data_IF_216146254465
#
_entry.id   IF_216146254465
#
_cell.length_a   1.000
_cell.length_b   1.000
_cell.length_c   1.000
_cell.angle_alpha   90.00
_cell.angle_beta   90.00
_cell.angle_gamma   90.00
#
_symmetry.space_group_name_H-M   'P 1'
#
loop_
_entity.id
_entity.type
_entity.pdbx_description
1 polymer ?
#
# COMPACT_ATOMS: atom_id res chain seq x y z
N UNK A 1 -28.98 28.52 -28.69
CA UNK A 1 -29.15 27.52 -28.68
C UNK A 1 -27.77 26.64 -28.15
N UNK A 2 -27.27 26.34 -27.07
CA UNK A 2 -26.50 25.68 -26.65
C UNK A 2 -25.68 24.14 -27.07
N UNK A 3 -24.88 24.04 -27.87
CA UNK A 3 -24.58 22.79 -28.77
C UNK A 3 -24.23 21.72 -27.90
N UNK A 4 -24.89 20.94 -28.47
CA UNK A 4 -25.24 19.38 -27.56
C UNK A 4 -23.55 18.75 -27.98
N UNK A 5 -22.59 18.04 -27.42
CA UNK A 5 -21.51 17.83 -27.72
C UNK A 5 -22.26 16.50 -27.08
N UNK A 6 -21.51 15.49 -28.15
CA UNK A 6 -21.71 14.20 -28.67
C UNK A 6 -21.13 13.10 -27.29
N UNK A 7 -21.39 12.52 -26.78
CA UNK A 7 -20.96 11.59 -25.79
C UNK A 7 -19.95 10.96 -26.45
N UNK A 8 -18.46 11.02 -26.60
CA UNK A 8 -17.71 9.49 -27.02
C UNK A 8 -17.73 8.68 -26.46
N UNK A 9 -17.96 6.99 -27.13
CA UNK A 9 -18.24 5.95 -26.41
C UNK A 9 -16.49 5.33 -25.38
N UNK A 10 -17.11 5.36 -24.22
CA UNK A 10 -16.09 5.08 -23.40
C UNK A 10 -15.75 3.63 -23.54
N UNK A 11 -14.08 3.38 -23.92
CA UNK A 11 -13.51 2.32 -24.40
C UNK A 11 -13.63 1.57 -23.30
N UNK A 12 -14.12 -0.03 -23.13
CA UNK A 12 -14.48 -0.72 -21.73
C UNK A 12 -12.73 -0.80 -21.49
N UNK A 13 -12.84 -0.37 -20.21
CA UNK A 13 -11.66 -0.38 -19.55
C UNK A 13 -11.10 -2.14 -19.75
N UNK A 14 -10.31 -2.63 -20.42
CA UNK A 14 -9.38 -3.80 -20.76
C UNK A 14 -9.30 -4.71 -19.03
N UNK A 15 -10.10 -5.65 -19.29
CA UNK A 15 -10.11 -6.76 -18.10
C UNK A 15 -8.22 -7.09 -17.80
N UNK A 16 -7.76 -6.60 -16.78
CA UNK A 16 -6.76 -7.30 -16.84
C UNK A 16 -6.34 -8.68 -16.82
N UNK A 17 -6.31 -9.38 -18.20
CA UNK A 17 -6.49 -10.53 -17.67
C UNK A 17 -5.33 -11.23 -16.64
N UNK A 18 -5.57 -11.63 -16.08
CA UNK A 18 -4.57 -12.76 -15.23
C UNK A 18 -3.49 -13.74 -15.90
N UNK A 19 -2.53 -13.15 -16.22
CA UNK A 19 -1.67 -14.28 -17.02
C UNK A 19 -1.13 -15.24 -15.45
N UNK A 20 -1.63 -16.30 -16.17
CA UNK A 20 -1.12 -17.31 -15.43
C UNK A 20 0.01 -17.49 -15.42
N UNK A 21 1.00 -16.53 -13.98
CA UNK A 21 1.93 -16.40 -13.67
C UNK A 21 2.07 -17.39 -12.29
N UNK A 22 2.78 -18.55 -12.43
CA UNK A 22 2.27 -19.52 -10.80
C UNK A 22 2.82 -18.15 -9.99
N UNK A 23 1.55 -17.97 -8.66
CA UNK A 23 1.34 -17.00 -8.07
C UNK A 23 2.26 -16.91 -7.16
N UNK A 24 3.08 -15.81 -6.78
CA UNK A 24 3.88 -15.76 -5.97
C UNK A 24 3.58 -15.30 -4.79
N UNK A 25 3.68 -16.10 -3.95
CA UNK A 25 4.08 -15.63 -2.84
C UNK A 25 4.64 -14.97 -2.01
N UNK A 26 3.90 -13.95 -1.20
CA UNK A 26 4.46 -12.55 -0.66
C UNK A 26 4.37 -12.32 0.60
N UNK A 27 5.33 -12.48 2.11
CA UNK A 27 5.06 -12.17 2.99
C UNK A 27 5.84 -10.96 3.53
N UNK A 28 5.62 -10.61 4.70
CA UNK A 28 6.00 -9.57 5.08
C UNK A 28 6.60 -10.34 6.95
N UNK A 29 7.86 -9.86 6.96
CA UNK A 29 7.88 -9.98 8.62
C UNK A 29 8.25 -8.83 9.41
N UNK A 30 7.88 -8.25 10.75
CA UNK A 30 8.26 -7.27 11.12
C UNK A 30 9.25 -7.50 12.35
N UNK A 31 10.27 -6.80 12.01
CA UNK A 31 11.22 -7.22 13.30
C UNK A 31 11.26 -6.41 14.13
N UNK A 32 11.12 -6.85 16.05
CA UNK A 32 10.69 -6.07 16.81
C UNK A 32 11.99 -4.95 17.53
N UNK A 33 11.30 -3.97 17.65
CA UNK A 33 12.37 -3.03 18.19
C UNK A 33 13.35 -3.42 19.78
N UNK A 34 14.82 -3.14 19.37
CA UNK A 34 15.76 -3.48 19.92
C UNK A 34 15.88 -2.35 21.22
N UNK A 35 15.28 -1.13 20.92
CA UNK A 35 14.90 0.09 22.11
C UNK A 35 13.61 0.29 21.63
N UNK A 36 12.93 0.31 23.14
CA UNK A 36 11.15 1.04 23.21
C UNK A 36 10.78 2.58 22.76
N UNK A 37 12.62 3.24 23.10
CA UNK A 37 12.60 4.82 22.43
C UNK A 37 12.99 4.90 20.97
N UNK A 38 12.95 3.94 20.13
CA UNK A 38 13.34 4.27 18.50
C UNK A 38 12.02 4.54 17.83
N UNK A 39 12.24 5.47 16.76
CA UNK A 39 10.46 5.99 16.43
C UNK A 39 10.12 4.66 15.31
N UNK A 40 9.09 3.75 15.64
CA UNK A 40 8.24 2.98 14.59
C UNK A 40 8.29 3.41 13.23
N UNK A 41 8.63 3.02 12.33
CA UNK A 41 8.59 3.51 11.31
C UNK A 41 7.17 2.46 9.92
N UNK A 42 7.33 1.27 10.71
CA UNK A 42 6.17 -0.06 10.05
C UNK A 42 5.73 -0.44 10.99
N UNK A 43 4.09 -0.57 10.71
CA UNK A 43 3.29 -1.17 11.74
C UNK A 43 2.46 -2.14 10.94
N UNK A 44 1.70 -3.05 11.36
CA UNK A 44 1.04 -4.03 10.94
C UNK A 44 -0.62 -3.58 11.38
N UNK A 45 -1.49 -3.31 10.17
CA UNK A 45 -1.95 -2.57 10.24
C UNK A 45 -3.51 -4.09 10.52
N UNK A 46 -3.30 -4.69 9.46
CA UNK A 46 -4.24 -6.25 9.49
C UNK A 46 -3.20 -7.14 9.31
N UNK A 47 -3.68 -8.64 9.34
CA UNK A 47 -2.79 -10.03 8.67
C UNK A 47 -2.11 -9.96 7.47
N UNK A 48 -2.63 -9.05 6.68
CA UNK A 48 -2.37 -8.77 5.26
C UNK A 48 -1.99 -7.56 4.62
N UNK A 49 -1.74 -6.41 5.64
CA UNK A 49 -1.74 -5.04 5.57
C UNK A 49 -0.50 -4.26 6.82
N UNK A 50 0.89 -4.08 5.98
CA UNK A 50 1.29 -2.79 7.12
C UNK A 50 1.22 -2.02 6.12
N UNK A 51 1.54 -0.50 7.31
CA UNK A 51 1.83 0.73 7.50
C UNK A 51 2.79 1.41 7.40
N UNK A 52 3.34 1.89 6.40
CA UNK A 52 4.89 2.83 6.84
C UNK A 52 4.58 4.23 6.79
N UNK A 53 4.93 4.94 7.48
CA UNK A 53 4.96 5.95 8.61
C UNK A 53 6.13 7.02 7.90
N UNK A 54 5.96 7.92 7.42
CA UNK A 54 7.38 8.58 7.07
C UNK A 54 7.59 9.33 8.37
N UNK A 55 9.53 9.79 8.01
CA UNK A 55 10.09 9.96 9.10
C UNK A 55 10.00 11.08 9.66
N UNK A 56 9.88 11.65 10.83
CA UNK A 56 9.74 13.26 11.45
C UNK A 56 10.41 13.92 11.15
N UNK A 57 11.81 14.18 10.48
CA UNK A 57 12.39 15.01 9.73
C UNK A 57 11.83 15.17 8.65
N UNK A 58 11.02 14.84 7.96
CA UNK A 58 10.59 14.98 6.66
C UNK A 58 9.12 15.32 6.76
N UNK A 59 9.04 16.82 7.39
CA UNK A 59 7.35 17.34 7.50
C UNK A 59 7.31 17.91 6.40
N UNK A 60 8.26 18.93 5.43
CA UNK A 60 8.36 19.57 4.74
C UNK A 60 7.35 19.48 3.23
N UNK A 61 6.99 18.18 2.83
CA UNK A 61 6.62 17.56 1.47
C UNK A 61 5.25 17.07 1.85
N UNK A 62 4.23 17.99 0.78
CA UNK A 62 2.52 17.19 0.82
C UNK A 62 2.71 15.99 0.12
N UNK A 63 4.07 15.41 -0.33
CA UNK A 63 4.00 13.43 -0.24
C UNK A 63 4.24 12.70 1.02
N UNK A 64 4.15 13.57 2.70
CA UNK A 64 4.11 12.93 3.61
C UNK A 64 2.54 12.16 4.18
N UNK A 65 2.43 11.20 3.01
CA UNK A 65 1.37 10.29 3.50
C UNK A 65 1.57 8.73 4.07
N UNK A 66 1.17 8.40 5.17
CA UNK A 66 1.03 6.98 5.14
C UNK A 66 1.00 6.25 3.82
N UNK A 67 1.73 5.12 4.39
CA UNK A 67 1.72 4.44 2.55
C UNK A 67 1.28 2.99 3.48
N UNK A 68 0.43 2.01 2.63
CA UNK A 68 -0.05 0.74 2.79
C UNK A 68 0.17 -0.47 1.65
N UNK A 69 0.83 -1.01 2.77
CA UNK A 69 1.40 -2.39 1.46
C UNK A 69 0.35 -3.41 1.96
N UNK A 70 0.19 -4.64 0.93
CA UNK A 70 -0.38 -5.61 0.79
C UNK A 70 0.26 -7.25 0.61
N UNK A 71 0.39 -7.84 1.50
CA UNK A 71 1.13 -9.17 1.50
C UNK A 71 -0.20 -10.19 1.88
N UNK A 72 0.31 -11.39 1.26
CA UNK A 72 -0.34 -12.55 1.52
C UNK A 72 -0.61 -13.08 3.49
N UNK A 73 0.35 -13.04 3.94
CA UNK A 73 0.50 -12.75 5.73
C UNK A 73 1.75 -11.69 5.87
N UNK A 74 1.31 -11.13 7.35
CA UNK A 74 2.02 -10.53 7.79
C UNK A 74 2.35 -10.80 9.28
N UNK A 75 3.29 -11.18 9.38
CA UNK A 75 4.14 -11.29 11.35
C UNK A 75 4.66 -9.76 11.95
N UNK A 76 3.80 -10.14 13.00
CA UNK A 76 4.32 -8.83 13.83
C UNK A 76 5.24 -9.16 14.91
N UNK A 77 5.67 -8.42 15.71
CA UNK A 77 6.76 -8.23 16.42
C UNK A 77 6.77 -9.45 17.48
N UNK A 78 5.52 -9.73 17.79
CA UNK A 78 4.84 -10.29 18.45
C UNK A 78 4.45 -12.02 18.10
N UNK A 79 4.60 -12.01 16.89
CA UNK A 79 4.65 -13.60 16.10
C UNK A 79 5.97 -14.02 15.67
#
# INVERSE_FOLDING_TARGET
MKPVRPKTPRKPLAKLKSTVKDPIEVYCRIRPLDNEYDQVCVRAKDEKTVVLFPPDVSQTSRTFKEVHYSFQQVFNEKT
#
